data_IF_529883023268
#
_entry.id   IF_529883023268
#
_cell.length_a   1.000
_cell.length_b   1.000
_cell.length_c   1.000
_cell.angle_alpha   90.00
_cell.angle_beta   90.00
_cell.angle_gamma   90.00
#
_symmetry.space_group_name_H-M   'P 1'
#
loop_
_entity.id
_entity.type
_entity.pdbx_description
1 polymer ?
#
# COMPACT_ATOMS: atom_id res chain seq x y z
N UNK A 1 -35.34 55.58 46.56
CA UNK A 1 -36.03 54.32 45.17
C UNK A 1 -35.24 55.39 44.06
N UNK A 2 -33.97 54.55 43.74
CA UNK A 2 -33.52 55.19 42.27
C UNK A 2 -33.21 54.53 41.36
N UNK A 3 -34.00 54.90 39.94
CA UNK A 3 -34.06 53.76 39.54
C UNK A 3 -32.63 54.11 38.67
N UNK A 4 -32.05 52.65 38.64
CA UNK A 4 -30.64 52.00 37.51
C UNK A 4 -31.14 52.45 35.74
N UNK A 5 -30.94 53.17 35.32
CA UNK A 5 -31.03 53.41 33.61
C UNK A 5 -29.97 52.76 33.37
N UNK A 6 -29.84 51.50 32.76
CA UNK A 6 -28.85 50.60 32.07
C UNK A 6 -29.13 51.39 30.84
N UNK A 7 -27.58 51.80 30.12
CA UNK A 7 -27.66 52.11 28.60
C UNK A 7 -27.40 50.79 28.11
N UNK A 8 -27.74 50.58 26.56
CA UNK A 8 -28.00 49.32 25.87
C UNK A 8 -25.89 49.66 25.40
N UNK A 9 -25.08 48.31 25.34
CA UNK A 9 -23.84 48.20 25.26
C UNK A 9 -24.14 47.76 23.75
N UNK A 10 -23.30 49.15 23.24
CA UNK A 10 -23.32 48.76 21.41
C UNK A 10 -22.01 47.67 21.24
N UNK A 11 -21.83 47.06 22.21
CA UNK A 11 -20.59 46.21 21.30
C UNK A 11 -20.47 44.87 20.99
N UNK A 12 -22.03 44.49 20.95
CA UNK A 12 -22.37 43.04 20.25
C UNK A 12 -22.13 43.12 18.97
N UNK A 13 -22.70 44.08 18.43
CA UNK A 13 -22.77 44.08 16.62
C UNK A 13 -21.91 43.84 16.28
N UNK A 14 -20.84 44.33 16.52
CA UNK A 14 -19.16 44.42 15.60
C UNK A 14 -19.06 42.86 15.58
N UNK A 15 -19.05 42.03 16.30
CA UNK A 15 -18.16 40.92 16.49
C UNK A 15 -19.06 39.76 16.02
N UNK A 16 -20.43 39.67 15.76
CA UNK A 16 -21.20 39.14 14.76
C UNK A 16 -20.79 39.10 13.48
N UNK A 17 -20.63 40.57 12.89
CA UNK A 17 -20.27 40.33 11.45
C UNK A 17 -19.10 40.10 11.14
N UNK A 18 -18.12 39.85 11.64
CA UNK A 18 -16.93 39.64 11.47
C UNK A 18 -16.21 38.32 11.14
N UNK A 19 -17.43 37.95 11.86
CA UNK A 19 -16.75 35.73 12.03
C UNK A 19 -17.79 35.31 10.51
N UNK A 20 -18.92 35.79 9.88
CA UNK A 20 -19.27 35.46 8.74
C UNK A 20 -18.67 35.30 7.16
N UNK A 21 -18.17 36.52 7.51
CA UNK A 21 -17.43 36.88 6.11
C UNK A 21 -16.22 35.96 6.02
N UNK A 22 -15.72 35.56 6.69
CA UNK A 22 -14.05 34.48 6.45
C UNK A 22 -14.41 33.49 5.88
N UNK A 23 -15.65 32.61 6.49
CA UNK A 23 -16.19 31.55 5.99
C UNK A 23 -16.65 30.36 4.31
N UNK A 24 -16.89 31.72 3.72
CA UNK A 24 -17.26 31.53 2.26
C UNK A 24 -16.44 31.15 1.37
N UNK A 25 -14.98 32.25 1.69
CA UNK A 25 -14.32 32.16 0.86
C UNK A 25 -12.96 30.96 0.87
N UNK A 26 -13.30 30.58 1.95
CA UNK A 26 -11.91 29.52 2.08
C UNK A 26 -12.26 27.97 1.06
N UNK A 27 -13.90 27.53 1.05
CA UNK A 27 -13.90 26.65 0.34
C UNK A 27 -13.76 26.09 -0.96
N UNK A 28 -13.78 27.84 -1.64
CA UNK A 28 -13.71 27.94 -3.17
C UNK A 28 -12.38 27.07 -3.69
N UNK A 29 -11.33 27.03 -2.98
CA UNK A 29 -9.89 26.82 -3.06
C UNK A 29 -9.20 25.56 -3.66
N UNK A 30 -9.98 24.64 -2.74
CA UNK A 30 -9.50 23.16 -2.42
C UNK A 30 -10.04 22.58 -3.93
N UNK A 31 -11.10 22.85 -4.52
CA UNK A 31 -12.14 21.91 -5.93
C UNK A 31 -10.82 22.17 -7.03
N UNK A 32 -10.02 23.00 -6.94
CA UNK A 32 -9.22 23.16 -8.08
C UNK A 32 -8.49 22.25 -8.04
N UNK A 33 -7.47 22.56 -6.74
CA UNK A 33 -6.32 21.35 -6.25
C UNK A 33 -6.24 19.71 -6.31
N UNK A 34 -7.85 19.79 -5.97
CA UNK A 34 -8.70 18.55 -6.06
C UNK A 34 -8.83 17.83 -7.73
N UNK A 35 -9.11 18.98 -8.11
CA UNK A 35 -9.39 18.06 -9.77
C UNK A 35 -7.99 18.41 -10.48
N UNK A 36 -6.88 19.51 -10.64
CA UNK A 36 -5.72 18.99 -10.57
C UNK A 36 -4.92 17.74 -10.19
N UNK A 37 -5.23 17.24 -8.59
CA UNK A 37 -4.18 15.98 -7.85
C UNK A 37 -5.25 14.71 -8.73
N UNK A 38 -6.80 14.65 -9.34
CA UNK A 38 -6.91 13.92 -10.07
C UNK A 38 -6.65 13.63 -11.44
N UNK A 39 -6.52 14.53 -12.48
CA UNK A 39 -6.26 14.91 -13.42
C UNK A 39 -4.45 14.25 -13.56
N UNK A 40 -3.66 14.73 -12.35
CA UNK A 40 -2.50 14.22 -12.23
C UNK A 40 -2.06 12.44 -12.21
N UNK A 41 -2.88 12.30 -10.81
CA UNK A 41 -3.57 10.58 -10.74
C UNK A 41 -3.96 9.41 -12.08
N UNK A 42 -4.96 9.98 -13.11
CA UNK A 42 -4.79 10.39 -14.29
C UNK A 42 -3.64 9.65 -15.39
N UNK A 43 -3.17 10.57 -15.14
CA UNK A 43 -1.25 11.01 -16.46
C UNK A 43 -0.42 9.74 -15.67
N UNK A 44 -0.19 9.88 -14.28
CA UNK A 44 0.35 8.94 -13.57
C UNK A 44 0.09 7.89 -13.88
N UNK A 45 -0.91 7.25 -13.69
CA UNK A 45 -1.74 5.74 -13.55
C UNK A 45 -1.42 5.49 -14.77
N UNK A 46 -1.94 5.95 -15.98
CA UNK A 46 -1.57 5.59 -17.26
C UNK A 46 -0.03 5.63 -17.42
N UNK A 47 0.51 6.42 -17.41
CA UNK A 47 2.17 6.66 -17.52
C UNK A 47 2.55 4.98 -17.13
N UNK A 48 2.33 4.59 -15.55
CA UNK A 48 2.85 3.20 -14.72
C UNK A 48 2.23 1.92 -15.27
N UNK A 49 0.85 2.28 -16.32
CA UNK A 49 0.78 0.92 -16.77
C UNK A 49 1.63 1.00 -18.22
N UNK A 50 2.36 1.95 -18.79
CA UNK A 50 2.52 1.45 -19.93
C UNK A 50 4.15 1.18 -19.65
N UNK A 51 4.52 1.08 -18.84
CA UNK A 51 5.85 1.50 -18.00
C UNK A 51 5.91 -0.43 -17.82
N UNK A 52 4.75 -0.86 -16.69
CA UNK A 52 4.39 -2.55 -16.59
C UNK A 52 4.41 -3.22 -18.17
N UNK A 53 3.61 -2.67 -18.83
CA UNK A 53 3.68 -3.29 -20.17
C UNK A 53 5.19 -3.59 -21.29
N UNK A 54 5.69 -2.65 -20.13
CA UNK A 54 7.28 -2.37 -21.35
C UNK A 54 8.41 -3.30 -20.70
N UNK A 55 8.13 -3.39 -19.52
CA UNK A 55 9.46 -4.24 -18.55
C UNK A 55 8.60 -5.46 -18.02
N UNK A 56 7.17 -6.10 -18.51
CA UNK A 56 6.82 -7.05 -18.10
C UNK A 56 7.11 -7.72 -16.46
N UNK A 57 8.37 -7.29 -16.13
CA UNK A 57 8.27 -7.47 -14.89
C UNK A 57 9.07 -6.09 -13.51
N UNK A 58 9.07 -5.81 -12.59
CA UNK A 58 9.23 -4.92 -11.84
C UNK A 58 9.88 -5.67 -10.55
N UNK A 59 11.28 -5.80 -9.79
CA UNK A 59 11.36 -6.44 -8.92
C UNK A 59 11.78 -5.53 -8.06
N UNK A 60 11.65 -5.35 -6.56
CA UNK A 60 11.81 -4.14 -5.69
C UNK A 60 12.44 -5.44 -4.34
N UNK A 61 13.91 -5.25 -4.44
CA UNK A 61 14.35 -5.99 -3.28
C UNK A 61 14.10 -5.28 -1.78
N UNK A 62 13.57 -5.92 -0.96
CA UNK A 62 13.64 -4.91 0.55
C UNK A 62 14.23 -5.38 1.49
N UNK A 63 15.57 -5.88 1.72
CA UNK A 63 16.50 -5.80 2.23
C UNK A 63 17.66 -6.66 2.40
N UNK A 64 17.93 -7.62 3.47
CA UNK A 64 19.20 -8.31 3.75
C UNK A 64 19.23 -9.82 3.83
N UNK A 65 17.69 -9.96 3.72
CA UNK A 65 17.19 -11.17 3.73
C UNK A 65 17.00 -12.16 2.28
N UNK A 66 17.23 -13.40 2.16
CA UNK A 66 17.67 -13.70 0.76
C UNK A 66 15.56 -13.90 0.17
N UNK A 67 15.71 -13.80 -0.82
CA UNK A 67 14.46 -13.70 -1.92
C UNK A 67 12.84 -13.09 -0.79
N UNK A 68 13.79 -11.84 0.11
CA UNK A 68 12.55 -10.80 0.27
C UNK A 68 12.32 -9.52 -0.66
N UNK A 69 11.76 -10.07 -1.71
CA UNK A 69 11.59 -9.07 -3.12
C UNK A 69 9.69 -8.99 -3.61
N UNK A 70 9.33 -7.96 -3.25
CA UNK A 70 8.14 -7.16 -4.36
C UNK A 70 8.08 -7.58 -5.59
N UNK A 71 7.50 -8.53 -6.41
CA UNK A 71 7.75 -8.75 -7.64
C UNK A 71 6.46 -8.09 -8.18
N UNK A 72 6.10 -7.62 -8.87
CA UNK A 72 5.23 -7.21 -9.84
C UNK A 72 5.18 -7.83 -11.62
N UNK A 73 4.04 -8.53 -11.89
CA UNK A 73 4.75 -8.96 -13.30
C UNK A 73 3.37 -9.01 -14.20
N UNK A 74 3.34 -8.66 -15.34
CA UNK A 74 2.16 -8.41 -16.22
C UNK A 74 2.39 -10.07 -16.56
N UNK A 75 0.99 -10.79 -17.14
CA UNK A 75 0.16 -11.99 -17.82
C UNK A 75 0.21 -11.62 -18.81
N UNK A 76 0.83 -11.79 -20.18
CA UNK A 76 0.19 -11.45 -21.60
C UNK A 76 -0.01 -12.42 -22.59
N UNK A 77 -0.45 -13.63 -21.69
CA UNK A 77 -0.49 -15.31 -22.43
C UNK A 77 -1.72 -14.67 -23.32
N UNK A 78 -2.23 -15.72 -24.29
CA UNK A 78 -3.25 -15.15 -25.00
C UNK A 78 -4.64 -15.77 -24.66
N UNK A 79 -4.60 -16.51 -23.80
CA UNK A 79 -5.61 -16.54 -23.22
C UNK A 79 -5.84 -16.60 -21.80
N UNK A 80 -5.45 -15.93 -20.95
CA UNK A 80 -4.70 -15.47 -19.51
C UNK A 80 -4.08 -13.97 -19.66
N UNK A 81 -4.71 -12.54 -19.32
CA UNK A 81 -4.15 -11.40 -19.14
C UNK A 81 -4.76 -11.31 -17.58
N UNK A 82 -3.53 -10.59 -17.11
CA UNK A 82 -3.18 -10.12 -15.82
C UNK A 82 -2.26 -9.49 -15.08
N UNK A 83 -2.32 -8.84 -14.29
CA UNK A 83 -1.30 -8.60 -13.26
C UNK A 83 -0.86 -10.01 -12.47
N UNK A 84 0.07 -9.97 -11.82
CA UNK A 84 0.42 -11.04 -10.86
C UNK A 84 1.62 -10.36 -9.61
N UNK A 85 1.52 -9.76 -8.53
CA UNK A 85 1.61 -8.83 -7.37
C UNK A 85 2.33 -10.35 -6.12
N UNK A 86 3.48 -10.27 -6.52
CA UNK A 86 3.94 -11.16 -4.83
C UNK A 86 4.65 -10.38 -3.87
N UNK A 87 4.20 -10.59 -2.68
CA UNK A 87 4.94 -10.17 -1.95
C UNK A 87 5.48 -10.81 -0.60
N UNK A 88 6.62 -10.38 0.00
CA UNK A 88 7.05 -11.39 1.02
C UNK A 88 7.08 -11.00 2.46
N UNK A 89 6.61 -12.16 3.04
CA UNK A 89 6.66 -11.82 4.88
C UNK A 89 8.07 -12.23 5.41
N UNK A 90 8.35 -11.76 6.40
CA UNK A 90 9.43 -12.77 7.32
C UNK A 90 8.76 -13.17 8.64
N UNK A 91 8.57 -14.33 8.66
CA UNK A 91 8.04 -15.10 10.15
C UNK A 91 9.14 -15.47 10.05
N UNK A 92 9.16 -15.66 11.92
CA UNK A 92 10.15 -16.43 12.95
C UNK A 92 10.10 -18.02 13.20
N UNK A 93 11.09 -18.37 12.21
CA UNK A 93 11.15 -19.62 12.32
C UNK A 93 10.85 -20.79 13.61
N UNK A 94 11.17 -21.85 13.84
CA UNK A 94 11.17 -23.18 14.72
C UNK A 94 12.25 -23.21 15.53
N UNK A 95 12.80 -23.23 16.53
CA UNK A 95 14.27 -23.73 16.76
C UNK A 95 15.15 -24.51 16.25
N UNK A 96 14.98 -25.16 15.32
CA UNK A 96 15.92 -25.70 13.99
C UNK A 96 15.63 -24.53 12.85
N UNK A 97 14.98 -24.02 12.82
CA UNK A 97 14.94 -23.08 11.61
C UNK A 97 14.73 -21.23 12.10
N UNK A 98 16.37 -21.17 11.52
CA UNK A 98 16.14 -19.67 11.96
C UNK A 98 15.35 -18.26 11.21
N UNK A 99 14.90 -18.56 10.03
CA UNK A 99 14.33 -17.68 9.44
C UNK A 99 13.30 -18.47 8.58
N UNK A 100 12.20 -17.61 8.11
CA UNK A 100 10.66 -18.40 7.62
C UNK A 100 10.19 -17.27 6.34
N UNK A 101 10.16 -17.56 5.33
CA UNK A 101 9.65 -16.51 4.17
C UNK A 101 8.87 -16.88 3.51
N UNK A 102 7.78 -15.79 3.88
CA UNK A 102 6.06 -16.23 3.42
C UNK A 102 6.18 -15.02 2.16
N UNK A 103 6.14 -15.90 1.07
CA UNK A 103 6.01 -15.44 -0.06
C UNK A 103 4.03 -15.90 -0.36
N UNK A 104 3.26 -14.67 -0.53
CA UNK A 104 1.98 -14.15 -1.22
C UNK A 104 1.69 -13.52 -2.12
N UNK A 105 1.42 -14.60 -2.94
CA UNK A 105 1.73 -14.44 -4.41
C UNK A 105 -0.42 -14.11 -4.82
N UNK A 106 -0.53 -13.22 -5.42
CA UNK A 106 -2.01 -13.01 -5.79
C UNK A 106 -1.82 -12.46 -7.47
N UNK A 107 -3.04 -12.57 -8.11
CA UNK A 107 -3.40 -12.61 -9.62
C UNK A 107 -4.29 -11.75 -9.82
N UNK A 108 -4.31 -10.82 -10.24
CA UNK A 108 -5.65 -10.29 -10.65
C UNK A 108 -5.79 -10.07 -12.33
N UNK A 109 -6.81 -11.00 -12.78
CA UNK A 109 -6.71 -10.93 -14.11
C UNK A 109 -8.06 -10.45 -15.04
N UNK A 110 -8.18 -9.95 -16.04
CA UNK A 110 -9.43 -9.49 -16.48
C UNK A 110 -9.79 -10.12 -17.62
N UNK A 111 -8.65 -11.40 -17.53
CA UNK A 111 -9.43 -12.32 -18.82
C UNK A 111 -8.68 -13.57 -18.52
N UNK A 112 -9.57 -14.54 -18.85
CA UNK A 112 -8.96 -15.91 -18.11
C UNK A 112 -9.65 -15.89 -16.53
N UNK A 113 -9.91 -17.71 -16.11
CA UNK A 113 -10.18 -17.86 -14.76
C UNK A 113 -8.88 -18.20 -14.07
N UNK A 114 -8.91 -17.14 -12.95
CA UNK A 114 -7.75 -17.03 -12.36
C UNK A 114 -7.32 -15.95 -10.96
N UNK A 115 -8.75 -15.69 -10.65
CA UNK A 115 -8.01 -14.62 -9.20
C UNK A 115 -7.95 -15.42 -8.21
N UNK A 116 -7.11 -16.37 -7.88
CA UNK A 116 -6.25 -17.39 -7.11
C UNK A 116 -5.25 -16.20 -6.01
N UNK A 117 -5.28 -16.77 -4.84
CA UNK A 117 -4.06 -15.95 -4.10
C UNK A 117 -3.27 -17.34 -3.56
N UNK A 118 -2.39 -17.62 -4.26
CA UNK A 118 -0.98 -19.13 -3.46
C UNK A 118 -0.54 -18.28 -2.54
N UNK A 119 0.12 -19.05 -1.43
CA UNK A 119 0.86 -18.98 -1.22
C UNK A 119 2.24 -19.93 -0.84
N UNK A 120 2.86 -19.22 -0.50
CA UNK A 120 4.54 -19.90 -0.76
C UNK A 120 5.13 -19.97 0.55
N UNK A 121 5.72 -21.19 1.36
CA UNK A 121 6.51 -20.39 2.58
C UNK A 121 7.81 -21.64 2.02
N UNK A 122 9.04 -20.82 2.76
CA UNK A 122 10.24 -21.21 2.23
C UNK A 122 11.26 -20.80 3.54
N UNK A 123 11.86 -21.76 4.20
CA UNK A 123 12.26 -22.05 5.34
C UNK A 123 13.83 -21.75 5.27
N UNK A 124 14.64 -21.41 5.72
CA UNK A 124 15.79 -21.41 5.97
C UNK A 124 16.53 -21.63 7.76
N UNK A 125 17.63 -22.34 7.38
CA UNK A 125 18.81 -22.59 8.65
C UNK A 125 20.02 -22.35 8.46
N UNK A 126 20.37 -21.54 9.14
CA UNK A 126 21.93 -21.33 8.98
C UNK A 126 22.73 -22.14 8.68
N UNK A 127 23.79 -22.05 7.83
CA UNK A 127 24.56 -22.95 7.16
C UNK A 127 26.43 -23.12 8.37
N UNK A 128 26.63 -23.93 8.65
CA UNK A 128 27.53 -24.05 9.74
C UNK A 128 28.91 -23.53 9.02
N UNK A 129 29.20 -23.56 7.97
CA UNK A 129 30.28 -22.91 6.91
C UNK A 129 30.28 -21.97 6.25
N UNK A 130 28.97 -21.14 6.69
CA UNK A 130 29.09 -19.89 6.06
C UNK A 130 27.49 -19.24 6.21
N UNK A 131 27.95 -17.41 6.60
CA UNK A 131 26.89 -16.82 6.93
C UNK A 131 25.77 -16.97 5.49
N UNK A 132 25.98 -17.78 4.53
CA UNK A 132 24.72 -17.69 4.05
C UNK A 132 23.95 -18.74 4.55
N UNK A 133 22.35 -18.57 4.57
CA UNK A 133 21.30 -19.32 4.70
C UNK A 133 21.23 -20.26 3.43
N UNK A 134 20.63 -21.57 4.23
CA UNK A 134 20.37 -22.98 3.27
C UNK A 134 18.69 -22.79 3.76
N UNK A 135 18.55 -23.17 2.47
CA UNK A 135 16.70 -23.57 2.32
C UNK A 135 16.71 -24.89 2.76
N UNK A 136 15.91 -24.70 4.10
CA UNK A 136 15.87 -26.35 4.41
C UNK A 136 14.40 -26.70 4.34
N UNK A 137 13.01 -25.96 4.01
CA UNK A 137 11.73 -26.75 3.82
C UNK A 137 11.05 -25.37 2.61
N UNK A 138 10.89 -26.36 1.76
CA UNK A 138 10.07 -25.20 0.99
C UNK A 138 8.21 -25.98 0.53
N UNK A 139 7.47 -25.05 1.25
CA UNK A 139 5.96 -25.84 1.03
C UNK A 139 5.05 -24.72 0.33
N UNK A 140 4.25 -25.07 -0.57
CA UNK A 140 2.88 -24.18 -0.73
C UNK A 140 1.59 -24.19 0.44
N UNK A 141 1.59 -23.00 0.97
CA UNK A 141 0.82 -22.40 2.42
C UNK A 141 1.86 -21.60 3.33
N UNK A 142 0.55 -21.11 3.71
CA UNK A 142 1.10 -20.66 5.54
C UNK A 142 1.99 -21.01 5.73
N UNK A 143 3.25 -20.32 6.27
CA UNK A 143 4.28 -21.13 7.71
C UNK A 143 3.34 -21.30 8.42
N UNK A 144 3.24 -22.66 8.87
CA UNK A 144 3.03 -22.51 10.21
C UNK A 144 3.66 -22.91 11.37
N UNK A 145 4.41 -22.17 12.39
CA UNK A 145 5.28 -22.86 13.40
C UNK A 145 4.23 -24.05 13.85
N UNK A 146 5.45 -25.25 13.90
CA UNK A 146 4.91 -26.61 14.02
C UNK A 146 5.58 -26.56 15.53
N UNK A 147 3.97 -26.37 16.42
CA UNK A 147 4.00 -26.36 17.47
C UNK A 147 4.28 -27.85 18.61
#
# INVERSE_FOLDING_TARGET
>A
MIEQSTAPDDDDDVNQQKNTWTKRAWWRRPGCLIGLGIWFAIVIFVFFVIILLARDEITISQGNAPNQQIRVWLISEPDQRGIGFSRTSLQKGNPDEVLCVQTHVNFIMWQGDGNNSIDYCECYAENENSDALRLTRAESGVCTPNR
#
